data_IF_727805721789
#
_entry.id   IF_727805721789
#
_cell.length_a   1.000
_cell.length_b   1.000
_cell.length_c   1.000
_cell.angle_alpha   90.00
_cell.angle_beta   90.00
_cell.angle_gamma   90.00
#
_symmetry.space_group_name_H-M   'P 1'
#
loop_
_entity.id
_entity.type
_entity.pdbx_description
1 polymer ?
#
# COMPACT_ATOMS: atom_id res chain seq x y z
N UNK A 1 20.28 1.60 -7.18
CA UNK A 1 19.68 1.90 -7.71
C UNK A 1 19.58 0.78 -9.19
N UNK A 2 18.66 -0.18 -9.13
CA UNK A 2 18.79 -1.24 -10.10
C UNK A 2 18.68 -1.02 -11.76
N UNK A 3 17.95 0.53 -11.89
CA UNK A 3 18.08 1.72 -13.92
C UNK A 3 19.07 1.73 -13.96
N UNK A 4 20.34 1.91 -12.96
CA UNK A 4 21.11 3.05 -12.83
C UNK A 4 20.86 4.12 -13.54
N UNK A 5 19.26 4.91 -13.65
CA UNK A 5 18.99 5.86 -13.81
C UNK A 5 18.30 6.90 -12.56
N UNK A 6 18.42 8.22 -12.79
CA UNK A 6 17.96 8.94 -11.55
C UNK A 6 16.76 9.23 -11.72
N UNK A 7 15.65 8.65 -12.80
CA UNK A 7 14.94 8.31 -13.31
C UNK A 7 13.69 7.39 -13.51
N UNK A 8 12.97 7.41 -13.28
CA UNK A 8 11.96 6.16 -13.85
C UNK A 8 10.52 6.81 -14.56
N UNK A 9 10.72 6.78 -15.69
CA UNK A 9 9.65 7.16 -16.75
C UNK A 9 8.79 5.55 -17.48
N UNK A 10 7.64 6.15 -17.09
CA UNK A 10 6.52 4.69 -17.38
C UNK A 10 5.56 5.85 -18.34
N UNK A 11 5.15 4.99 -19.29
CA UNK A 11 3.65 5.07 -20.26
C UNK A 11 2.80 3.77 -19.77
N UNK A 12 1.70 4.53 -18.90
CA UNK A 12 0.64 3.74 -18.41
C UNK A 12 -1.08 3.54 -19.17
N UNK A 13 -1.27 2.69 -19.32
CA UNK A 13 -3.04 2.53 -19.83
C UNK A 13 -3.76 2.59 -18.19
N UNK A 14 -3.41 2.49 -17.15
CA UNK A 14 -4.39 2.41 -15.81
C UNK A 14 -3.67 2.77 -14.69
N UNK A 15 -4.24 3.34 -14.07
CA UNK A 15 -3.41 3.65 -12.58
C UNK A 15 -4.59 3.66 -11.72
N UNK A 16 -4.06 3.19 -10.51
CA UNK A 16 -5.26 3.27 -9.86
C UNK A 16 -4.08 4.24 -8.02
N UNK A 17 -4.85 4.84 -7.71
CA UNK A 17 -4.32 5.31 -6.47
C UNK A 17 -5.21 5.75 -5.22
N UNK A 18 -4.62 5.66 -3.86
CA UNK A 18 -5.21 5.26 -2.44
C UNK A 18 -4.31 6.10 -1.64
N UNK A 19 -4.94 7.24 -1.13
CA UNK A 19 -4.55 7.99 -0.15
C UNK A 19 -5.10 8.49 0.77
N UNK A 20 -4.97 8.82 1.75
CA UNK A 20 -5.31 9.77 3.03
C UNK A 20 -4.65 11.22 3.03
N UNK A 21 -4.05 11.83 2.00
CA UNK A 21 -3.64 13.20 2.09
C UNK A 21 -4.62 13.77 1.38
N UNK A 22 -4.00 15.20 0.94
CA UNK A 22 -5.13 16.12 0.18
C UNK A 22 -4.38 15.77 -1.69
N UNK A 23 -3.90 14.50 -1.61
CA UNK A 23 -3.99 14.46 -3.45
C UNK A 23 -5.31 14.54 -4.02
N UNK A 24 -6.19 14.27 -4.23
CA UNK A 24 -7.82 14.68 -4.48
C UNK A 24 -7.80 15.82 -4.56
N UNK A 25 -7.42 16.85 -3.64
CA UNK A 25 -7.63 18.52 -3.70
C UNK A 25 -6.31 18.69 -4.94
N UNK A 26 -5.32 18.14 -5.20
CA UNK A 26 -4.46 18.76 -6.30
C UNK A 26 -4.77 18.09 -7.11
N UNK A 27 -5.35 17.11 -7.58
CA UNK A 27 -5.81 16.58 -8.96
C UNK A 27 -7.11 17.63 -9.57
N UNK A 28 -7.54 18.19 -8.77
CA UNK A 28 -8.68 18.35 -9.15
C UNK A 28 -8.54 20.10 -9.25
N UNK A 29 -7.48 20.30 -8.86
CA UNK A 29 -6.59 21.80 -9.78
C UNK A 29 -6.29 21.34 -11.28
N UNK A 30 -5.68 20.10 -11.60
CA UNK A 30 -5.29 19.78 -12.86
C UNK A 30 -5.92 19.36 -13.47
N UNK A 31 -6.19 18.27 -12.98
CA UNK A 31 -7.78 17.12 -14.06
C UNK A 31 -8.98 17.28 -13.86
N UNK A 32 -9.60 16.96 -15.08
CA UNK A 32 -10.71 17.06 -15.49
C UNK A 32 -11.39 15.62 -14.81
N UNK A 33 -12.79 15.89 -13.93
CA UNK A 33 -13.06 15.01 -13.55
C UNK A 33 -14.48 14.51 -14.36
N UNK A 34 -14.07 13.31 -14.36
CA UNK A 34 -15.26 12.50 -15.40
C UNK A 34 -15.95 11.58 -14.98
N UNK A 35 -17.67 11.18 -14.80
CA UNK A 35 -18.41 10.42 -14.42
C UNK A 35 -17.70 8.86 -14.74
N UNK A 36 -17.17 7.90 -13.53
CA UNK A 36 -16.59 6.86 -14.06
C UNK A 36 -17.89 6.09 -14.65
N UNK A 37 -17.21 5.32 -15.63
CA UNK A 37 -17.56 4.51 -17.01
C UNK A 37 -17.19 2.63 -16.39
N UNK A 38 -17.85 1.91 -17.51
CA UNK A 38 -17.64 0.61 -17.26
C UNK A 38 -16.39 0.16 -16.89
N UNK A 39 -15.54 1.02 -17.79
CA UNK A 39 -13.96 0.78 -17.60
C UNK A 39 -13.23 0.63 -16.17
N UNK A 40 -13.71 2.15 -15.70
CA UNK A 40 -12.93 2.46 -13.94
C UNK A 40 -13.66 1.37 -13.24
N UNK A 41 -15.12 0.93 -13.22
CA UNK A 41 -15.31 -0.13 -12.37
C UNK A 41 -15.08 -1.50 -12.42
N UNK A 42 -14.59 -1.82 -13.85
CA UNK A 42 -13.48 -3.05 -14.13
C UNK A 42 -12.17 -2.89 -13.45
N UNK A 43 -11.75 -1.75 -14.20
CA UNK A 43 -10.35 -1.28 -13.49
C UNK A 43 -10.68 -1.96 -11.84
N UNK A 44 -11.03 -1.15 -10.95
CA UNK A 44 -11.27 -0.82 -9.81
C UNK A 44 -11.15 -2.47 -9.02
N UNK A 45 -12.84 -3.02 -10.06
CA UNK A 45 -12.47 -4.86 -9.56
C UNK A 45 -11.65 -5.53 -9.86
N UNK A 46 -10.71 -5.69 -11.04
CA UNK A 46 -9.10 -6.26 -10.90
C UNK A 46 -8.14 -5.66 -10.20
N UNK A 47 -8.28 -4.53 -9.93
CA UNK A 47 -7.25 -3.93 -8.70
C UNK A 47 -7.83 -5.19 -7.50
N UNK A 48 -9.34 -5.00 -6.83
CA UNK A 48 -9.29 -5.67 -5.68
C UNK A 48 -9.11 -7.14 -5.52
N UNK A 49 -8.95 -7.57 -6.75
CA UNK A 49 -8.96 -9.32 -7.14
C UNK A 49 -7.39 -9.50 -6.80
N UNK A 50 -6.32 -8.51 -7.66
CA UNK A 50 -5.37 -8.59 -7.20
C UNK A 50 -4.48 -8.35 -5.70
N UNK A 51 -5.03 -7.12 -5.09
CA UNK A 51 -4.42 -7.31 -3.82
C UNK A 51 -5.13 -7.96 -2.75
N UNK A 52 -5.84 -8.83 -3.08
CA UNK A 52 -6.87 -9.95 -2.40
C UNK A 52 -6.34 -11.47 -2.43
N UNK A 53 -5.19 -11.31 -4.09
CA UNK A 53 -4.71 -12.88 -3.94
C UNK A 53 -3.54 -13.02 -3.12
N UNK A 54 -3.62 -14.04 -2.28
CA UNK A 54 -2.50 -14.24 -1.61
C UNK A 54 -1.58 -15.69 -2.23
N UNK A 55 -0.59 -15.62 -2.56
CA UNK A 55 0.07 -16.15 -3.51
C UNK A 55 0.82 -17.27 -2.44
N UNK A 56 0.10 -18.49 -2.53
CA UNK A 56 0.68 -19.95 -1.18
C UNK A 56 2.41 -19.95 -1.88
N UNK A 57 2.69 -19.84 -3.12
CA UNK A 57 3.88 -20.20 -3.73
C UNK A 57 4.31 -19.00 -4.15
N UNK A 58 5.15 -18.06 -3.60
CA UNK A 58 6.06 -16.83 -4.03
C UNK A 58 7.22 -17.55 -5.40
N UNK A 59 6.92 -16.93 -6.41
CA UNK A 59 7.40 -17.20 -7.61
C UNK A 59 9.23 -16.99 -7.57
N UNK A 60 8.96 -14.93 -6.81
CA UNK A 60 10.51 -14.18 -6.59
C UNK A 60 10.92 -14.03 -4.88
N UNK A 61 11.68 -13.49 -4.70
CA UNK A 61 11.32 -12.78 -3.30
C UNK A 61 10.32 -11.21 -2.76
N UNK A 62 10.18 -10.76 -4.25
CA UNK A 62 9.89 -9.50 -3.92
C UNK A 62 8.22 -9.99 -3.94
N UNK A 63 7.89 -10.60 -4.72
CA UNK A 63 6.16 -11.42 -4.77
C UNK A 63 6.24 -12.29 -2.96
N UNK A 64 7.49 -12.31 -2.29
CA UNK A 64 7.18 -12.91 -1.50
C UNK A 64 7.00 -11.91 -0.33
N UNK A 65 7.16 -10.53 -0.33
CA UNK A 65 7.30 -9.19 0.92
C UNK A 65 5.79 -9.22 0.40
N UNK A 66 4.89 -9.49 -0.60
CA UNK A 66 4.05 -9.05 -1.18
C UNK A 66 2.43 -10.35 -0.92
N UNK A 67 3.23 -11.39 -0.28
CA UNK A 67 2.44 -12.46 -0.31
C UNK A 67 2.63 -13.33 1.25
N UNK A 68 1.68 -14.16 1.50
CA UNK A 68 1.59 -15.15 2.83
C UNK A 68 0.85 -14.21 3.78
N UNK A 69 1.18 -14.87 4.90
CA UNK A 69 0.16 -13.91 6.30
C UNK A 69 0.95 -12.48 6.17
N UNK A 70 1.73 -12.25 6.09
CA UNK A 70 2.24 -10.42 6.07
C UNK A 70 2.10 -9.77 4.89
N UNK A 71 0.54 -10.52 4.13
CA UNK A 71 0.11 -9.51 3.51
C UNK A 71 -1.01 -8.50 3.68
N UNK A 72 -0.45 -7.33 3.49
CA UNK A 72 -1.97 -6.44 4.03
C UNK A 72 -2.74 -6.34 3.64
N UNK A 73 -4.02 -6.39 4.53
CA UNK A 73 -5.53 -5.98 3.67
C UNK A 73 -5.55 -4.74 3.64
N UNK A 74 -5.03 -4.25 2.65
CA UNK A 74 -5.27 -2.78 1.42
C UNK A 74 -6.96 -2.23 2.33
N UNK A 75 -7.75 -2.69 2.61
CA UNK A 75 -8.40 -1.56 2.81
C UNK A 75 -8.97 -1.39 4.62
N UNK A 76 -8.63 -2.68 4.97
CA UNK A 76 -7.99 -2.06 6.57
C UNK A 76 -7.37 -1.17 7.08
N UNK A 77 -6.36 -1.01 6.17
CA UNK A 77 -4.67 -0.07 6.27
C UNK A 77 -5.22 0.98 6.28
N UNK A 78 -5.95 1.51 5.09
CA UNK A 78 -6.72 2.53 4.51
C UNK A 78 -7.63 3.21 5.69
N UNK A 79 -8.45 2.37 6.46
CA UNK A 79 -9.65 2.17 7.03
C UNK A 79 -8.69 2.89 8.77
N UNK A 80 -7.42 2.17 8.79
CA UNK A 80 -7.02 1.96 10.31
C UNK A 80 -6.09 3.99 10.12
N UNK A 81 -5.47 4.41 8.65
CA UNK A 81 -5.03 5.63 8.82
C UNK A 81 -6.27 6.42 8.74
N UNK A 82 -7.38 6.57 8.17
CA UNK A 82 -8.43 7.53 8.19
C UNK A 82 -8.81 7.55 9.82
N UNK A 83 -9.30 6.37 10.15
CA UNK A 83 -9.74 6.35 11.65
C UNK A 83 -8.93 7.20 12.83
N UNK A 84 -7.49 7.08 12.49
CA UNK A 84 -6.05 7.84 13.32
C UNK A 84 -5.60 8.80 12.47
N UNK A 85 -5.94 10.23 12.49
CA UNK A 85 -4.66 10.95 12.48
C UNK A 85 -3.67 11.01 12.74
N UNK A 86 -3.40 10.47 13.71
CA UNK A 86 -1.63 10.26 14.49
C UNK A 86 -0.68 9.31 13.79
N UNK A 87 -1.76 8.25 12.58
CA UNK A 87 -1.07 7.32 11.77
C UNK A 87 -0.14 8.07 10.69
N UNK A 88 -0.24 9.66 10.76
CA UNK A 88 0.27 10.67 9.91
C UNK A 88 -0.67 10.09 8.24
N UNK A 89 -0.17 11.02 6.90
CA UNK A 89 -1.29 10.34 5.82
C UNK A 89 0.18 9.14 5.02
N UNK A 90 -0.98 8.61 4.26
CA UNK A 90 -0.33 7.96 3.39
C UNK A 90 -0.72 8.14 1.40
N UNK A 91 0.27 7.20 1.02
CA UNK A 91 -0.06 7.39 -0.60
C UNK A 91 0.43 6.36 -1.76
N UNK A 92 -0.52 5.62 -1.73
CA UNK A 92 0.15 4.61 -2.74
C UNK A 92 -0.56 4.89 -4.28
N UNK A 93 0.64 4.53 -5.23
CA UNK A 93 0.45 4.55 -6.79
C UNK A 93 0.11 2.98 -7.59
N UNK A 94 -0.46 2.43 -7.47
CA UNK A 94 -0.69 1.29 -8.57
C UNK A 94 -0.72 1.29 -9.58
N UNK A 95 0.48 1.41 -10.28
CA UNK A 95 0.65 1.85 -12.15
C UNK A 95 0.88 0.26 -12.96
N UNK A 96 -0.50 0.51 -13.53
CA UNK A 96 -0.03 -0.37 -15.15
C UNK A 96 0.64 -0.29 -16.38
N UNK A 97 1.71 -0.18 -16.27
CA UNK A 97 2.98 0.35 -17.52
C UNK A 97 2.36 -0.52 -18.72
N UNK A 98 3.10 0.25 -19.67
CA UNK A 98 3.56 -0.99 -21.10
C UNK A 98 4.29 -1.72 -20.94
N UNK A 99 5.48 -0.59 -19.92
CA UNK A 99 6.82 -1.83 -19.83
C UNK A 99 6.90 -2.72 -18.58
N UNK A 100 6.40 -2.26 -17.66
CA UNK A 100 6.45 -2.95 -16.62
C UNK A 100 4.70 -2.95 -15.53
N UNK A 101 4.52 -4.15 -15.50
CA UNK A 101 2.91 -4.56 -15.64
C UNK A 101 2.24 -4.09 -14.50
N UNK A 102 2.90 -3.98 -13.24
CA UNK A 102 3.00 -4.18 -11.83
C UNK A 102 3.84 -3.62 -11.30
N UNK A 103 4.28 -1.92 -11.57
CA UNK A 103 4.81 -0.91 -10.63
C UNK A 103 3.64 -0.15 -9.62
N UNK A 104 4.52 -0.34 -8.36
CA UNK A 104 3.78 0.16 -7.24
C UNK A 104 4.62 1.17 -6.61
N UNK A 105 4.46 2.43 -6.20
CA UNK A 105 5.20 3.53 -5.35
C UNK A 105 4.51 3.91 -4.22
N UNK A 106 4.98 4.04 -3.41
CA UNK A 106 4.30 3.89 -1.54
C UNK A 106 5.24 4.95 -1.05
N UNK A 107 4.63 6.13 -0.23
CA UNK A 107 4.89 6.53 0.45
C UNK A 107 3.96 6.49 2.14
N UNK A 108 4.39 5.74 3.10
CA UNK A 108 4.16 5.12 4.20
C UNK A 108 4.90 5.75 5.16
N UNK A 109 4.21 6.26 5.96
CA UNK A 109 5.23 6.98 7.67
C UNK A 109 5.63 5.51 8.30
N UNK A 110 4.78 4.70 8.21
CA UNK A 110 4.95 3.34 9.21
C UNK A 110 5.75 2.35 8.51
N UNK A 111 6.67 2.52 7.24
CA UNK A 111 7.35 1.47 6.37
C UNK A 111 6.37 1.59 5.24
N UNK A 112 7.25 1.43 4.04
CA UNK A 112 6.88 1.25 2.91
C UNK A 112 6.54 -0.17 2.24
N UNK A 113 7.16 -0.68 2.99
CA UNK A 113 7.31 -2.52 2.27
C UNK A 113 7.18 -3.48 3.62
N UNK A 114 6.32 -4.60 3.53
CA UNK A 114 6.31 -5.47 4.99
C UNK A 114 7.30 -5.81 4.94
N UNK A 115 8.22 -6.19 6.28
CA UNK A 115 9.56 -6.77 6.63
C UNK A 115 10.34 -6.14 6.13
N UNK A 116 10.78 -4.75 5.58
CA UNK A 116 11.53 -3.83 5.44
C UNK A 116 11.37 -2.67 5.90
N UNK A 117 10.65 -2.36 7.10
CA UNK A 117 10.71 -0.85 7.54
C UNK A 117 11.80 -0.90 8.27
N UNK A 118 12.30 0.71 8.34
CA UNK A 118 11.56 1.84 8.77
C UNK A 118 11.28 2.71 7.83
N UNK A 119 11.85 2.15 5.95
CA UNK A 119 11.97 2.92 5.10
C UNK A 119 10.42 3.59 4.75
N UNK A 120 10.36 4.47 4.39
CA UNK A 120 8.98 4.99 3.84
C UNK A 120 8.15 5.44 2.36
N UNK A 121 9.65 5.72 1.79
CA UNK A 121 9.41 5.34 0.45
C UNK A 121 9.58 4.45 -0.39
N UNK A 122 8.91 3.75 -1.14
CA UNK A 122 9.60 3.01 -2.14
C UNK A 122 8.75 2.78 -3.43
N UNK A 123 9.49 2.55 -4.53
CA UNK A 123 9.07 1.89 -5.76
C UNK A 123 9.92 0.82 -6.19
N UNK A 124 8.90 -0.31 -6.38
CA UNK A 124 8.68 -1.30 -6.90
C UNK A 124 8.20 -2.18 -7.86
N UNK A 125 8.97 -2.56 -8.80
CA UNK A 125 8.41 -3.65 -9.74
C UNK A 125 8.02 -5.10 -9.94
N UNK A 126 7.01 -5.17 -9.57
CA UNK A 126 6.25 -6.86 -8.78
C UNK A 126 5.72 -7.63 -10.16
N UNK A 127 6.50 -7.80 -11.20
CA UNK A 127 6.36 -8.73 -11.93
C UNK A 127 7.21 -9.93 -11.87
N UNK A 128 6.73 -10.72 -11.26
CA UNK A 128 7.46 -12.39 -10.76
C UNK A 128 8.00 -13.01 -12.51
N UNK A 129 9.31 -13.23 -12.32
CA UNK A 129 9.89 -13.39 -13.69
C UNK A 129 10.31 -12.56 -14.24
N UNK A 130 9.69 -11.60 -14.52
CA UNK A 130 10.83 -10.38 -15.43
C UNK A 130 12.09 -9.87 -15.10
N UNK A 131 12.97 -9.45 -15.65
CA UNK A 131 13.93 -9.33 -15.93
C UNK A 131 14.19 -8.16 -14.98
N UNK A 132 13.46 -7.22 -14.95
CA UNK A 132 13.64 -6.03 -14.06
C UNK A 132 12.91 -5.72 -13.11
N UNK A 133 12.26 -7.09 -12.63
CA UNK A 133 11.91 -7.39 -10.97
C UNK A 133 12.95 -6.75 -9.86
N UNK A 134 12.05 -6.24 -9.46
CA UNK A 134 12.91 -5.93 -8.21
C UNK A 134 12.26 -4.37 -7.15
N UNK A 135 12.61 -4.41 -6.03
CA UNK A 135 12.83 -3.36 -5.43
C UNK A 135 13.88 -2.49 -5.48
N UNK A 136 13.12 -0.79 -6.63
CA UNK A 136 14.28 -0.07 -7.31
C UNK A 136 14.43 1.14 -6.51
N UNK A 137 13.51 1.14 -6.10
CA UNK A 137 13.78 2.23 -4.68
C UNK A 137 13.19 1.89 -3.22
N UNK A 138 14.13 2.25 -2.13
CA UNK A 138 13.62 2.38 -0.78
C UNK A 138 14.52 2.89 -0.14
N UNK A 139 13.40 4.63 0.62
CA UNK A 139 14.81 5.00 1.64
C UNK A 139 12.96 5.63 2.82
N UNK A 140 14.29 6.53 3.40
CA UNK A 140 13.24 7.41 4.59
C UNK A 140 12.98 8.54 3.63
N UNK A 141 11.75 9.06 4.07
CA UNK A 141 11.37 10.23 3.41
C UNK A 141 11.77 11.54 3.56
N UNK A 142 11.81 12.23 2.63
CA UNK A 142 12.46 13.85 2.09
C UNK A 142 12.90 14.27 3.23
N UNK A 143 11.82 14.49 4.25
CA UNK A 143 11.64 15.03 5.58
C UNK A 143 12.30 14.71 6.66
N UNK A 144 12.32 13.49 6.87
CA UNK A 144 13.99 12.48 7.96
C UNK A 144 15.30 12.85 7.10
N UNK A 145 15.46 13.08 6.23
CA UNK A 145 16.83 13.57 5.67
C UNK A 145 17.27 14.75 5.44
N UNK A 146 16.00 15.30 5.46
CA UNK A 146 16.31 17.05 5.59
C UNK A 146 16.25 17.50 7.20
N UNK A 147 15.94 16.35 7.89
CA UNK A 147 16.37 16.45 9.66
C UNK A 147 17.55 15.77 9.82
N UNK A 148 18.28 15.29 8.89
CA UNK A 148 19.07 14.48 9.64
C UNK A 148 18.65 13.35 10.36
N UNK A 149 17.44 12.79 10.51
CA UNK A 149 16.78 12.10 11.70
C UNK A 149 16.77 10.30 10.70
N UNK A 150 17.11 10.38 9.66
CA UNK A 150 16.84 8.87 8.80
C UNK A 150 17.56 7.76 9.10
N UNK A 151 17.22 7.10 9.83
CA UNK A 151 18.06 5.89 10.22
C UNK A 151 17.49 4.32 10.18
N UNK A 152 18.07 3.11 9.48
CA UNK A 152 17.36 1.88 9.38
C UNK A 152 17.25 1.36 10.79
N UNK A 153 17.30 2.26 11.78
CA UNK A 153 17.58 1.30 13.24
C UNK A 153 16.38 1.72 13.89
N UNK A 154 15.79 3.13 13.46
CA UNK A 154 14.39 3.32 13.93
C UNK A 154 13.40 2.27 13.93
N UNK A 155 12.28 1.88 14.81
CA UNK A 155 11.29 1.57 14.83
C UNK A 155 10.22 2.36 14.48
N UNK A 156 9.28 2.30 13.76
CA UNK A 156 8.20 2.63 13.15
C UNK A 156 7.01 2.09 13.22
N UNK A 157 7.07 0.50 13.51
CA UNK A 157 5.83 -0.45 13.34
C UNK A 157 4.86 0.39 14.28
N UNK A 158 3.47 -0.04 13.73
CA UNK A 158 2.23 0.24 14.34
C UNK A 158 1.87 -1.00 15.47
N UNK A 159 2.19 -0.68 16.97
CA UNK A 159 2.30 -1.23 17.63
C UNK A 159 0.83 -2.31 17.22
N UNK A 160 1.00 -3.92 17.73
CA UNK A 160 -0.30 -4.11 16.91
C UNK A 160 -0.48 -5.10 18.37
N UNK A 161 -1.78 -4.88 18.61
CA UNK A 161 -2.48 -5.66 20.19
C UNK A 161 -1.98 -7.60 19.74
N UNK A 162 -1.39 -8.17 20.18
CA UNK A 162 -0.94 -8.98 20.23
C UNK A 162 -2.18 -10.14 20.99
N UNK A 163 -2.18 -9.91 21.90
CA UNK A 163 -3.70 -10.43 22.70
C UNK A 163 -4.88 -9.24 22.96
N UNK A 164 -6.30 -10.09 22.56
CA UNK A 164 -7.13 -8.77 22.60
C UNK A 164 -8.34 -9.95 24.15
N UNK A 165 -8.80 -9.16 24.92
CA UNK A 165 -9.26 -9.81 25.58
C UNK A 165 -11.18 -9.37 25.77
N UNK A 166 -11.89 -9.77 24.65
CA UNK A 166 -13.08 -9.44 24.09
C UNK A 166 -13.94 -10.05 25.59
N UNK A 167 -14.56 -8.75 26.51
CA UNK A 167 -15.65 -9.76 27.60
C UNK A 167 -16.54 -8.86 27.37
N UNK A 168 -17.69 -9.69 26.33
CA UNK A 168 -18.91 -9.35 26.82
C UNK A 168 -19.72 -10.42 27.62
N UNK A 169 -20.47 -9.45 28.42
CA UNK A 169 -21.62 -9.68 29.51
C UNK A 169 -22.91 -9.84 28.07
N UNK A 170 -23.11 -11.57 28.52
CA UNK A 170 -24.19 -12.00 27.49
C UNK A 170 -25.62 -12.25 28.78
N UNK A 171 -26.58 -10.35 28.79
CA UNK A 171 -27.58 -10.88 29.69
C UNK A 171 -28.64 -11.42 28.64
N UNK A 172 -28.86 -12.55 29.21
CA UNK A 172 -29.70 -13.47 28.47
C UNK A 172 -31.24 -12.82 29.05
N UNK A 173 -32.17 -12.13 27.87
CA UNK A 173 -33.14 -12.53 28.50
C UNK A 173 -34.44 -13.92 27.74
N UNK A 174 -34.51 -14.18 29.06
CA UNK A 174 -34.73 -16.22 28.71
C UNK A 174 -36.07 -15.76 28.00
N UNK A 175 -36.52 -15.40 26.84
CA UNK A 175 -37.93 -15.44 26.62
C UNK A 175 -37.99 -16.76 25.46
N UNK A 176 -38.52 -17.44 26.16
CA UNK A 176 -38.96 -18.64 25.50
C UNK A 176 -40.17 -19.07 26.85
N UNK A 177 -41.34 -18.30 26.54
CA UNK A 177 -42.58 -18.95 26.74
C UNK A 177 -43.62 -18.20 25.78
N UNK A 178 -43.93 -19.30 25.08
CA UNK A 178 -45.31 -19.68 24.51
C UNK A 178 -45.17 -19.96 22.93
#
# INVERSE_FOLDING_TARGET
MLTEKETVSENFDRLVLTFTDQTFDEFKKSAQLVTADQSALDLLKDFRGRMRRNTERPRSLVEALFAGEEMENLDATLLAYLLNPNRGQMFNAYIYGKKHHDLRFFVRPHGALPGLSPEEVTLVNLDPQAKEEGIWYLTHSEKEWKENKASSGEDKRLIDAENYRIETVITGENDFDL
#
